data_IF_612377622644
#
_entry.id   IF_612377622644
#
_cell.length_a   1.000
_cell.length_b   1.000
_cell.length_c   1.000
_cell.angle_alpha   90.00
_cell.angle_beta   90.00
_cell.angle_gamma   90.00
#
_symmetry.space_group_name_H-M   'P 1'
#
loop_
_entity.id
_entity.type
_entity.pdbx_description
1 polymer ?
#
# COMPACT_ATOMS: atom_id res chain seq x y z
N UNK A 1 -7.58 4.47 -14.82
CA UNK A 1 -8.53 3.29 -13.97
C UNK A 1 -9.59 3.26 -14.41
N UNK A 2 -10.60 2.56 -14.64
CA UNK A 2 -11.68 2.06 -15.29
C UNK A 2 -12.62 1.95 -13.75
N UNK A 3 -12.42 2.30 -12.36
CA UNK A 3 -12.88 2.57 -11.35
C UNK A 3 -12.05 2.99 -10.52
N UNK A 4 -12.05 4.47 -10.48
CA UNK A 4 -11.07 4.54 -9.29
C UNK A 4 -11.39 4.58 -8.00
N UNK A 5 -12.61 4.30 -7.66
CA UNK A 5 -13.12 4.09 -6.01
C UNK A 5 -12.88 2.70 -5.33
N UNK A 6 -12.81 1.87 -6.49
CA UNK A 6 -11.90 0.52 -5.97
C UNK A 6 -10.32 -0.06 -6.65
N UNK A 7 -10.28 0.07 -5.17
CA UNK A 7 -8.43 -0.55 -5.46
C UNK A 7 -8.66 -2.07 -4.39
N UNK A 8 -7.58 -2.58 -5.52
CA UNK A 8 -7.32 -4.40 -5.16
C UNK A 8 -6.43 -4.71 -4.37
N UNK A 9 -5.50 -4.13 -5.10
CA UNK A 9 -4.22 -4.10 -4.64
C UNK A 9 -2.97 -2.85 -4.55
N UNK A 10 -2.43 -2.93 -3.76
CA UNK A 10 -1.03 -2.13 -3.98
C UNK A 10 0.39 -2.83 -3.51
N UNK A 11 1.53 -2.58 -4.14
CA UNK A 11 2.83 -3.30 -4.14
C UNK A 11 3.97 -1.90 -3.45
N UNK A 12 4.67 -1.73 -3.17
CA UNK A 12 5.96 -1.22 -2.53
C UNK A 12 6.67 -2.10 -2.54
N UNK A 13 7.58 -1.84 -3.60
CA UNK A 13 8.49 -2.42 -4.37
C UNK A 13 9.65 -2.34 -3.51
N UNK A 14 10.14 -4.00 -3.91
CA UNK A 14 12.06 -3.74 -2.98
C UNK A 14 12.65 -2.72 -3.98
N UNK A 15 12.70 -2.88 -5.28
CA UNK A 15 14.15 -2.35 -6.23
C UNK A 15 14.02 -0.94 -6.04
N UNK A 16 13.41 -0.04 -5.17
CA UNK A 16 13.59 1.55 -5.20
C UNK A 16 14.71 2.22 -5.96
N UNK A 17 15.52 1.54 -5.70
CA UNK A 17 16.97 2.12 -6.61
C UNK A 17 17.09 1.90 -8.14
N UNK A 18 16.15 1.41 -8.61
CA UNK A 18 15.82 0.64 -9.74
C UNK A 18 16.28 2.33 -11.02
N UNK A 19 16.90 2.57 -11.67
CA UNK A 19 16.85 3.83 -12.74
C UNK A 19 15.44 4.17 -13.45
N UNK A 20 14.93 3.14 -13.27
CA UNK A 20 13.14 3.32 -13.91
C UNK A 20 12.83 4.75 -12.66
N UNK A 21 13.02 4.50 -11.94
CA UNK A 21 12.41 4.97 -10.56
C UNK A 21 12.80 7.25 -10.57
N UNK A 22 13.70 6.98 -11.61
CA UNK A 22 15.27 8.64 -11.40
C UNK A 22 14.32 9.36 -11.87
N UNK A 23 13.58 9.60 -12.70
CA UNK A 23 12.31 10.42 -13.60
C UNK A 23 11.51 11.41 -12.10
N UNK A 24 10.93 10.56 -11.57
CA UNK A 24 9.54 10.79 -10.78
C UNK A 24 10.46 11.27 -9.22
N UNK A 25 11.28 10.99 -9.23
CA UNK A 25 12.92 10.80 -7.72
C UNK A 25 13.04 12.33 -8.30
N UNK A 26 13.55 12.91 -9.35
CA UNK A 26 13.96 14.06 -9.42
C UNK A 26 12.57 14.86 -9.89
N UNK A 27 11.69 14.86 -10.41
CA UNK A 27 9.96 15.81 -10.27
C UNK A 27 9.38 15.83 -9.30
N UNK A 28 9.61 14.86 -8.34
CA UNK A 28 9.26 14.57 -6.89
C UNK A 28 9.60 15.77 -5.96
N UNK A 29 11.22 15.56 -5.97
CA UNK A 29 12.23 16.31 -5.33
C UNK A 29 12.04 17.71 -5.78
N UNK A 30 11.95 18.37 -6.64
CA UNK A 30 11.41 19.38 -7.73
C UNK A 30 10.68 20.38 -6.87
N UNK A 31 9.06 19.62 -7.10
CA UNK A 31 7.91 19.67 -6.49
C UNK A 31 8.07 20.11 -5.43
N UNK A 32 8.58 19.44 -4.66
CA UNK A 32 8.63 19.91 -2.96
C UNK A 32 9.76 20.76 -2.22
N UNK A 33 10.33 20.88 -3.48
CA UNK A 33 11.40 22.23 -3.34
C UNK A 33 10.41 23.54 -3.61
N UNK A 34 9.55 23.59 -4.47
CA UNK A 34 9.45 24.91 -5.29
C UNK A 34 7.78 24.89 -4.07
N UNK A 35 7.55 23.92 -3.01
CA UNK A 35 6.27 23.76 -2.46
C UNK A 35 6.58 24.24 -1.30
N UNK A 36 7.75 24.91 -1.05
CA UNK A 36 8.83 25.14 0.22
C UNK A 36 8.87 24.01 1.53
N UNK A 37 8.67 22.48 1.08
CA UNK A 37 8.85 21.44 1.96
C UNK A 37 10.40 21.49 2.29
N UNK A 38 11.08 21.87 3.68
CA UNK A 38 11.96 21.72 3.98
C UNK A 38 11.92 19.97 4.66
N UNK A 39 11.51 19.91 5.99
CA UNK A 39 11.61 18.64 6.80
C UNK A 39 10.24 18.11 6.89
N UNK A 40 9.93 16.14 6.66
CA UNK A 40 8.70 16.09 6.91
C UNK A 40 8.99 14.52 5.71
N UNK A 41 7.35 14.08 6.01
CA UNK A 41 7.11 12.57 5.54
C UNK A 41 6.23 13.62 4.07
N UNK A 42 6.31 13.27 3.32
CA UNK A 42 5.39 14.35 1.81
C UNK A 42 4.53 12.36 1.36
N UNK A 43 3.52 12.57 0.94
CA UNK A 43 2.52 11.69 0.36
C UNK A 43 2.40 12.39 -1.07
N UNK A 44 3.13 11.58 -2.39
CA UNK A 44 2.99 12.51 -3.37
C UNK A 44 2.29 11.41 -4.14
N UNK A 45 1.18 11.33 -5.03
CA UNK A 45 -0.05 10.81 -6.52
C UNK A 45 1.01 11.74 -7.54
N UNK A 46 1.25 10.92 -9.04
CA UNK A 46 1.44 10.63 -9.55
C UNK A 46 1.35 9.85 -10.87
N UNK A 47 1.29 10.39 -12.16
CA UNK A 47 1.06 9.47 -13.50
C UNK A 47 1.99 9.74 -14.36
N UNK A 48 2.36 8.36 -14.98
CA UNK A 48 3.08 8.77 -16.05
C UNK A 48 2.30 8.40 -17.72
N UNK A 49 2.69 9.40 -17.97
CA UNK A 49 1.68 9.65 -19.56
C UNK A 49 2.07 9.07 -20.35
N UNK A 50 1.33 8.80 -21.45
CA UNK A 50 1.55 7.94 -22.58
C UNK A 50 2.58 8.58 -23.20
N UNK A 51 2.88 9.68 -23.28
CA UNK A 51 4.48 10.19 -23.40
C UNK A 51 5.74 10.22 -22.82
N UNK A 52 5.51 9.44 -21.71
CA UNK A 52 6.54 8.81 -20.77
C UNK A 52 6.66 10.08 -19.87
N UNK A 53 6.26 11.20 -20.15
CA UNK A 53 6.37 12.47 -18.91
C UNK A 53 5.62 11.73 -17.56
N UNK A 54 6.03 12.58 -16.59
CA UNK A 54 5.71 12.75 -15.39
C UNK A 54 4.75 13.94 -14.59
N UNK A 55 3.18 13.51 -14.80
CA UNK A 55 2.29 14.10 -14.13
C UNK A 55 2.14 14.22 -12.16
N UNK A 56 2.55 15.27 -11.59
CA UNK A 56 1.85 14.89 -10.30
C UNK A 56 0.06 15.20 -9.95
N UNK A 57 -0.12 14.56 -9.62
CA UNK A 57 -1.26 14.72 -9.18
C UNK A 57 -2.12 15.66 -7.95
N UNK A 58 -1.05 15.13 -7.05
CA UNK A 58 -1.37 15.45 -5.31
C UNK A 58 -0.49 15.43 -4.85
N UNK A 59 -0.08 16.44 -4.03
CA UNK A 59 1.01 16.65 -2.85
C UNK A 59 0.85 16.89 -1.19
N UNK A 60 0.82 15.45 -0.23
CA UNK A 60 0.21 15.96 0.52
C UNK A 60 1.67 15.62 2.37
N UNK A 61 2.18 16.82 2.37
CA UNK A 61 3.09 17.18 3.61
C UNK A 61 2.53 16.20 4.86
N UNK A 62 2.20 14.71 4.79
CA UNK A 62 2.11 13.65 5.59
C UNK A 62 2.43 12.64 5.27
N UNK A 63 2.39 11.72 6.39
CA UNK A 63 2.43 10.16 5.86
C UNK A 63 0.99 9.57 5.26
N UNK A 64 1.30 8.46 4.56
CA UNK A 64 0.54 8.05 3.63
C UNK A 64 -0.59 7.20 4.05
N UNK A 65 -2.07 7.17 3.82
CA UNK A 65 -2.53 6.52 4.29
C UNK A 65 -2.99 4.95 3.71
N UNK A 66 -4.01 4.49 3.77
CA UNK A 66 -4.87 3.37 2.92
C UNK A 66 -3.64 1.87 3.03
N UNK A 67 -3.25 1.61 4.66
CA UNK A 67 -2.10 0.61 4.66
C UNK A 67 -0.51 0.79 3.95
N UNK A 68 -0.53 2.10 3.46
CA UNK A 68 0.64 2.40 2.53
C UNK A 68 1.85 2.55 3.69
N UNK A 69 1.86 3.56 4.81
CA UNK A 69 2.66 3.48 6.08
C UNK A 69 3.01 2.01 6.73
N UNK A 70 2.15 1.12 6.79
CA UNK A 70 2.29 0.00 7.40
C UNK A 70 3.33 -1.07 6.67
N UNK A 71 2.55 -1.20 5.46
CA UNK A 71 3.89 -1.60 4.38
C UNK A 71 5.10 -1.18 4.27
N UNK A 72 5.13 0.07 4.53
CA UNK A 72 6.59 0.57 4.53
C UNK A 72 7.02 0.18 5.75
N UNK A 73 6.85 0.08 6.41
CA UNK A 73 7.51 -0.66 7.92
C UNK A 73 7.97 -2.29 7.97
N UNK A 74 6.82 -3.08 7.01
CA UNK A 74 7.25 -4.18 6.70
C UNK A 74 8.00 -4.23 5.71
N UNK A 75 8.09 -3.58 5.27
CA UNK A 75 9.53 -3.41 3.79
C UNK A 75 11.02 -3.53 4.07
N UNK A 76 10.44 -2.32 5.46
CA UNK A 76 12.14 -1.96 6.05
C UNK A 76 12.37 -2.78 7.11
N UNK A 77 11.91 -3.74 7.61
CA UNK A 77 11.98 -4.01 9.29
C UNK A 77 11.68 -2.74 10.18
N UNK A 78 10.83 -1.64 9.90
CA UNK A 78 11.46 -0.54 10.67
C UNK A 78 10.13 0.18 10.70
N UNK A 79 10.35 1.06 12.50
CA UNK A 79 9.39 1.73 12.69
C UNK A 79 8.74 2.74 12.16
N UNK A 80 8.41 2.88 11.02
CA UNK A 80 7.95 4.57 11.00
C UNK A 80 7.53 5.68 11.28
N UNK A 81 6.22 5.28 12.13
CA UNK A 81 4.99 5.30 13.28
C UNK A 81 5.97 6.51 14.20
N UNK A 82 7.20 5.66 14.74
CA UNK A 82 8.20 5.99 15.95
C UNK A 82 8.79 7.26 15.45
N UNK A 83 9.51 6.67 14.11
CA UNK A 83 10.81 7.53 13.27
C UNK A 83 10.20 9.35 12.88
N UNK A 84 8.76 8.99 12.20
CA UNK A 84 7.81 9.77 12.10
C UNK A 84 8.06 11.02 13.32
N UNK A 85 7.57 10.75 14.08
CA UNK A 85 7.13 11.29 15.64
C UNK A 85 8.77 11.70 15.87
N UNK A 86 9.46 11.33 16.26
CA UNK A 86 11.06 11.72 16.08
C UNK A 86 11.51 12.71 15.22
N UNK A 87 10.78 12.53 14.03
CA UNK A 87 11.25 14.03 12.78
C UNK A 87 10.71 14.73 13.47
N UNK A 88 9.46 14.62 13.52
CA UNK A 88 8.62 15.91 13.61
C UNK A 88 9.15 16.87 15.14
N UNK A 89 9.59 16.19 15.63
CA UNK A 89 9.80 16.51 17.41
C UNK A 89 11.16 16.96 17.68
N UNK A 90 12.29 16.33 16.81
CA UNK A 90 13.63 16.44 17.21
C UNK A 90 14.35 16.54 16.11
N UNK A 91 13.47 16.29 15.41
CA UNK A 91 14.36 16.81 13.38
C UNK A 91 15.21 15.50 12.99
N UNK A 92 15.21 13.86 13.87
CA UNK A 92 16.15 13.26 13.65
C UNK A 92 15.49 12.13 12.69
N UNK A 93 15.78 11.56 11.90
CA UNK A 93 15.18 10.53 11.05
C UNK A 93 16.74 9.27 10.74
N UNK A 94 16.46 8.16 11.75
CA UNK A 94 17.32 7.34 11.14
C UNK A 94 16.81 5.96 10.10
N UNK A 95 16.53 6.14 8.85
CA UNK A 95 16.57 4.94 8.25
C UNK A 95 17.20 3.71 8.14
N UNK A 96 16.76 3.03 7.80
CA UNK A 96 17.83 1.49 7.41
C UNK A 96 18.34 2.02 6.26
N UNK A 97 19.26 1.49 5.78
CA UNK A 97 20.48 1.62 4.47
C UNK A 97 20.08 1.02 3.51
N UNK A 98 19.16 0.17 3.31
CA UNK A 98 18.38 -0.85 2.05
C UNK A 98 16.82 -1.19 2.53
N UNK A 99 16.29 -0.86 1.72
CA UNK A 99 14.72 -2.05 1.36
C UNK A 99 15.11 -3.33 1.87
N UNK A 100 14.84 -4.25 2.54
CA UNK A 100 14.66 -5.65 3.03
C UNK A 100 14.17 -6.26 1.91
N UNK A 101 12.48 -5.82 1.67
CA UNK A 101 11.18 -6.13 1.26
C UNK A 101 10.58 -5.68 0.28
N UNK A 102 9.78 -6.37 -0.45
CA UNK A 102 9.06 -5.93 -1.34
C UNK A 102 7.45 -6.20 -0.58
N UNK A 103 6.71 -5.70 -0.35
CA UNK A 103 5.24 -5.67 0.13
C UNK A 103 4.18 -5.49 -0.52
N UNK A 104 3.19 -6.39 -0.61
CA UNK A 104 2.09 -6.21 -1.39
C UNK A 104 1.04 -6.35 -0.48
N UNK A 105 -0.52 -5.48 -0.81
CA UNK A 105 -1.45 -5.12 0.44
C UNK A 105 -2.64 -5.40 -0.82
N UNK A 106 -3.54 -6.92 -0.37
CA UNK A 106 -4.45 -7.43 -1.21
C UNK A 106 -5.66 -6.53 -0.35
N UNK A 107 -6.71 -5.50 -0.66
CA UNK A 107 -7.98 -5.01 -0.35
C UNK A 107 -9.20 -5.91 -0.61
N UNK A 108 -9.72 -6.50 0.44
CA UNK A 108 -11.15 -7.56 0.78
C UNK A 108 -11.93 -6.92 0.49
N UNK A 109 -12.67 -6.87 -0.36
CA UNK A 109 -14.19 -6.27 -0.72
C UNK A 109 -15.18 -7.26 -1.33
N UNK A 110 -16.49 -6.74 -0.92
CA UNK A 110 -17.84 -6.77 -1.22
C UNK A 110 -18.02 -5.75 -2.97
N UNK A 111 -18.77 -6.43 -3.54
CA UNK A 111 -19.23 -5.58 -5.05
C UNK A 111 -20.39 -5.38 -4.24
N UNK A 112 -20.86 -4.12 -4.33
CA UNK A 112 -21.99 -3.28 -4.01
C UNK A 112 -22.14 -2.55 -2.42
N UNK A 113 -23.61 -2.42 -2.51
CA UNK A 113 -23.86 -1.79 -0.86
C UNK A 113 -24.24 -2.95 0.16
N UNK A 114 -24.40 -3.04 1.38
CA UNK A 114 -25.30 -3.81 2.10
C UNK A 114 -24.06 -4.30 3.76
N UNK A 115 -24.46 -5.10 3.81
CA UNK A 115 -23.56 -5.73 5.32
C UNK A 115 -22.42 -6.95 4.83
N UNK A 116 -21.67 -6.86 5.16
CA UNK A 116 -20.47 -8.34 5.16
C UNK A 116 -21.46 -9.68 5.38
N UNK A 117 -21.68 -10.81 4.59
CA UNK A 117 -22.71 -11.89 5.19
C UNK A 117 -21.48 -12.61 5.24
N UNK A 118 -20.85 -13.13 4.21
CA UNK A 118 -19.45 -14.30 4.81
C UNK A 118 -18.20 -13.84 3.78
N UNK A 119 -17.19 -14.72 3.91
CA UNK A 119 -15.77 -14.63 3.65
C UNK A 119 -15.08 -15.92 3.24
N UNK A 120 -15.16 -15.89 2.19
CA UNK A 120 -14.53 -17.00 1.66
C UNK A 120 -13.13 -17.34 1.01
N UNK A 121 -12.53 -18.48 1.01
CA UNK A 121 -10.96 -18.62 0.63
C UNK A 121 -9.75 -18.28 1.57
N UNK A 122 -10.80 -17.43 2.75
CA UNK A 122 -9.05 -16.80 3.13
C UNK A 122 -8.64 -18.15 3.77
N UNK A 123 -9.15 -19.57 4.31
CA UNK A 123 -8.29 -20.37 5.28
C UNK A 123 -7.33 -21.49 4.15
N UNK A 124 -7.65 -20.87 2.93
CA UNK A 124 -7.05 -21.52 1.55
C UNK A 124 -5.45 -20.63 1.25
N UNK A 125 -6.28 -19.55 0.75
CA UNK A 125 -4.88 -18.36 0.89
C UNK A 125 -4.09 -18.43 1.84
N UNK A 126 -4.11 -17.97 3.47
CA UNK A 126 -3.56 -18.02 4.23
C UNK A 126 -2.86 -19.64 4.13
N UNK A 127 -3.19 -20.54 4.22
CA UNK A 127 -1.88 -21.83 3.92
C UNK A 127 -1.03 -21.68 2.64
N UNK A 128 -1.24 -21.15 1.34
CA UNK A 128 -0.71 -21.26 0.29
C UNK A 128 0.61 -20.03 0.44
N UNK A 129 0.39 -19.25 1.65
CA UNK A 129 0.95 -17.87 1.49
C UNK A 129 2.12 -18.32 2.80
N UNK A 130 1.77 -19.46 3.71
CA UNK A 130 2.45 -19.64 4.61
C UNK A 130 3.56 -18.17 5.46
N UNK A 131 4.55 -18.40 5.32
CA UNK A 131 5.35 -17.34 5.96
C UNK A 131 5.44 -15.56 5.30
N UNK A 132 4.43 -16.16 3.94
CA UNK A 132 4.83 -14.84 2.79
C UNK A 132 3.46 -13.63 3.69
N UNK A 133 2.75 -14.12 4.79
CA UNK A 133 1.40 -13.15 5.04
C UNK A 133 2.28 -12.78 6.55
N UNK A 134 2.37 -11.73 6.84
CA UNK A 134 2.59 -10.77 7.98
C UNK A 134 1.53 -10.09 8.49
N UNK A 135 0.36 -9.45 8.17
CA UNK A 135 -0.66 -8.79 8.37
C UNK A 135 -1.96 -9.10 7.93
N UNK A 136 -2.90 -9.18 8.50
CA UNK A 136 -4.34 -9.15 7.53
C UNK A 136 -5.45 -8.48 8.97
N UNK A 137 -6.50 -8.51 8.06
CA UNK A 137 -7.83 -8.16 8.50
C UNK A 137 -9.06 -9.01 7.84
N UNK A 138 -9.61 -9.71 8.58
CA UNK A 138 -10.74 -10.33 8.13
C UNK A 138 -11.37 -9.35 8.02
N UNK A 139 -12.52 -9.39 7.03
CA UNK A 139 -14.04 -8.63 7.23
C UNK A 139 -15.12 -9.56 8.31
N UNK A 140 -15.66 -8.99 8.86
CA UNK A 140 -16.72 -9.49 9.35
C UNK A 140 -18.31 -9.42 9.14
N UNK A 141 -18.49 -10.33 9.65
CA UNK A 141 -20.20 -10.74 8.93
C UNK A 141 -20.98 -9.50 10.12
N UNK A 142 -21.90 -8.79 9.10
CA UNK A 142 -22.92 -7.61 9.69
C UNK A 142 -21.50 -6.57 9.95
N UNK A 143 -20.44 -6.52 9.12
CA UNK A 143 -19.99 -5.12 9.36
C UNK A 143 -20.15 -4.13 7.87
N UNK A 144 -20.74 -3.13 7.99
CA UNK A 144 -21.42 -2.66 7.07
C UNK A 144 -20.01 -2.37 5.70
N UNK A 145 -20.66 -2.38 4.46
CA UNK A 145 -19.70 -2.20 3.12
C UNK A 145 -18.98 -0.98 3.43
N UNK A 146 -17.48 -0.84 2.92
CA UNK A 146 -16.92 0.27 2.96
C UNK A 146 -17.12 0.98 1.63
N UNK A 147 -17.26 2.36 2.63
CA UNK A 147 -17.38 3.36 0.76
C UNK A 147 -16.07 3.41 0.66
N UNK A 148 -15.19 3.37 1.47
CA UNK A 148 -13.52 3.98 0.59
C UNK A 148 -12.91 2.70 0.16
N UNK A 149 -11.87 3.33 -0.43
CA UNK A 149 -10.98 2.01 -1.35
C UNK A 149 -10.43 1.20 -0.71
N UNK A 150 -10.58 1.18 0.64
CA UNK A 150 -9.57 -0.31 1.42
C UNK A 150 -10.72 -1.59 1.51
N UNK A 151 -11.90 -1.05 1.12
CA UNK A 151 -12.77 -2.09 1.66
C UNK A 151 -13.46 -2.63 2.93
N UNK A 152 -13.63 -3.61 3.22
CA UNK A 152 -13.96 -4.00 4.57
C UNK A 152 -12.75 -5.00 5.57
N UNK A 153 -11.70 -5.40 4.75
CA UNK A 153 -10.48 -6.16 5.24
C UNK A 153 -9.26 -6.14 4.14
N UNK A 154 -7.91 -6.48 5.03
CA UNK A 154 -7.21 -6.60 4.03
C UNK A 154 -6.33 -7.54 4.72
N UNK A 155 -5.40 -8.34 3.29
CA UNK A 155 -3.91 -8.82 3.89
C UNK A 155 -3.04 -8.57 2.99
N UNK A 156 -1.63 -8.42 4.01
CA UNK A 156 -0.51 -7.89 3.58
C UNK A 156 0.53 -9.18 3.55
N UNK A 157 1.38 -9.12 2.55
CA UNK A 157 2.29 -10.35 1.95
C UNK A 157 3.83 -9.72 1.85
N UNK A 158 4.56 -9.85 2.06
CA UNK A 158 6.27 -9.64 1.93
C UNK A 158 6.80 -10.75 1.20
N UNK A 159 7.96 -10.28 0.72
CA UNK A 159 8.91 -11.40 -0.12
C UNK A 159 10.31 -10.35 -0.28
N UNK A 160 11.29 -10.85 -0.37
CA UNK A 160 12.54 -10.51 -0.76
C UNK A 160 12.38 -10.12 -2.44
N UNK A 161 11.80 -10.49 -3.39
CA UNK A 161 11.51 -10.97 -4.44
C UNK A 161 10.11 -10.18 -4.69
N UNK A 162 9.98 -8.88 -5.74
CA UNK A 162 8.82 -8.13 -5.96
C UNK A 162 7.92 -9.06 -6.95
N UNK A 163 8.51 -10.30 -7.64
CA UNK A 163 7.34 -10.70 -8.76
C UNK A 163 7.14 -11.63 -7.41
N UNK A 164 7.64 -12.22 -6.27
CA UNK A 164 6.87 -13.00 -5.76
C UNK A 164 5.59 -12.23 -4.62
N UNK A 165 5.87 -11.39 -4.88
CA UNK A 165 4.78 -9.69 -3.64
C UNK A 165 3.25 -9.99 -5.02
N UNK A 166 3.85 -9.99 -5.95
CA UNK A 166 2.70 -9.85 -7.14
C UNK A 166 1.72 -11.01 -7.43
N UNK A 167 2.92 -11.79 -7.74
CA UNK A 167 1.48 -13.75 -7.48
C UNK A 167 1.32 -13.89 -6.48
N UNK A 168 1.67 -13.54 -5.37
CA UNK A 168 0.61 -13.71 -3.88
C UNK A 168 -0.82 -13.00 -3.94
N UNK A 169 -0.29 -11.50 -4.29
CA UNK A 169 -1.86 -10.66 -4.31
C UNK A 169 -2.57 -11.35 -5.46
N UNK A 170 -2.19 -11.53 -6.51
CA UNK A 170 -3.23 -12.73 -7.51
C UNK A 170 -3.90 -13.76 -6.65
N UNK A 171 -3.07 -14.41 -6.24
CA UNK A 171 -3.89 -15.84 -5.46
C UNK A 171 -4.60 -15.28 -4.49
N UNK A 172 -4.48 -14.13 -3.62
CA UNK A 172 -5.74 -13.40 -2.89
C UNK A 172 -6.36 -13.15 -3.63
N UNK A 173 -6.65 -11.83 -4.72
CA UNK A 173 -7.90 -11.50 -5.07
C UNK A 173 -9.02 -12.54 -6.05
N UNK A 174 -7.92 -13.47 -6.86
CA UNK A 174 -8.49 -14.65 -7.43
C UNK A 174 -9.20 -15.33 -6.38
N UNK A 175 -8.79 -16.03 -5.04
CA UNK A 175 -9.63 -16.86 -4.36
C UNK A 175 -10.16 -16.57 -2.96
N UNK A 176 -9.97 -15.01 -2.29
CA UNK A 176 -10.98 -14.51 -1.27
C UNK A 176 -12.03 -14.15 -2.09
N UNK A 177 -13.06 -14.16 -1.70
CA UNK A 177 -14.64 -13.43 -1.60
C UNK A 177 -15.30 -12.97 -0.72
N UNK A 178 -15.47 -11.78 -0.40
CA UNK A 178 -16.45 -11.63 -0.03
C UNK A 178 -18.09 -11.23 0.02
N UNK A 179 -19.06 -11.84 0.30
CA UNK A 179 -20.55 -11.31 -0.01
C UNK A 179 -20.84 -10.74 0.58
N UNK A 180 -21.93 -9.66 0.51
CA UNK A 180 -22.82 -8.80 1.12
C UNK A 180 -24.07 -9.22 1.18
N UNK A 181 -24.48 -9.07 1.96
CA UNK A 181 -26.45 -8.81 1.80
C UNK A 181 -26.95 -7.58 1.50
N UNK A 182 -27.90 -7.31 1.04
CA UNK A 182 -28.78 -6.24 1.03
C UNK A 182 -29.47 -6.02 2.28
#
# INVERSE_FOLDING_TARGET
>A
MRNPWIQWRMVVPREIDDPMYDDIREVGEKALDVLGMVTGFSHMEWFRRGDGSIAIGEVGCRPPGSQIFTSMNWANDFDLYTEWSRLMIFDQFHPPAQRKYAVGTAFLRGLGGGYVKSVHGMDYVMRQLGTMLVEWKTPQPGQSAGITYEGEGYMMVRHPETRAVEEALELIINNVRVELNR
#
